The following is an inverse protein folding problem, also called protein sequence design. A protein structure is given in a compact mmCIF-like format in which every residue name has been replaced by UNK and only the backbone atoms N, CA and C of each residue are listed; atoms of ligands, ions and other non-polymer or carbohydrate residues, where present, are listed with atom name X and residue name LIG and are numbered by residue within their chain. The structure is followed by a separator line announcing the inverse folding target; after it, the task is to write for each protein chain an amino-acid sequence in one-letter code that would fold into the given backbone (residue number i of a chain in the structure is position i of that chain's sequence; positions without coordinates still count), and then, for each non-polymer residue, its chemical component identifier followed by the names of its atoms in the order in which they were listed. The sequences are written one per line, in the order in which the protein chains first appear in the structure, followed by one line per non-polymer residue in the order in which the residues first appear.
data_IF_460305567126
#
_entry.id   IF_460305567126
#
_cell.length_a   1.000
_cell.length_b   1.000
_cell.length_c   1.000
_cell.angle_alpha   90.00
_cell.angle_beta   90.00
_cell.angle_gamma   90.00
#
_symmetry.space_group_name_H-M   'P 1'
#
loop_
_entity.id
_entity.type
_entity.pdbx_description
1 polymer ?
#
# COMPACT_ATOMS: atom_id res chain seq x y z
N UNK A 1 -22.80 4.97 15.94
CA UNK A 1 -22.44 6.29 14.81
C UNK A 1 -20.96 5.59 14.53
N UNK A 2 -20.41 5.20 13.45
CA UNK A 2 -19.15 4.65 13.67
C UNK A 2 -18.26 5.80 12.94
N UNK A 3 -17.57 6.58 13.87
CA UNK A 3 -17.13 7.99 13.32
C UNK A 3 -15.60 7.28 12.14
N UNK A 4 -16.34 8.28 10.83
CA UNK A 4 -15.46 7.78 9.79
C UNK A 4 -14.29 9.26 9.43
N UNK A 5 -13.24 9.39 10.86
CA UNK A 5 -12.45 9.93 11.16
C UNK A 5 -11.34 10.07 10.33
N UNK A 6 -11.10 9.07 9.96
CA UNK A 6 -9.61 8.59 9.55
C UNK A 6 -9.25 8.79 8.33
N UNK A 7 -9.37 10.40 7.56
CA UNK A 7 -8.92 10.83 6.38
C UNK A 7 -7.90 11.89 6.76
N UNK A 8 -7.26 11.41 7.70
CA UNK A 8 -5.95 12.29 7.76
C UNK A 8 -4.58 12.25 6.49
N UNK A 9 -4.62 13.11 6.17
CA UNK A 9 -3.67 12.92 5.08
C UNK A 9 -2.02 12.46 5.47
N UNK A 10 -1.75 11.69 6.04
CA UNK A 10 -0.88 10.71 5.96
C UNK A 10 -0.79 9.27 7.03
N UNK A 11 -1.78 9.07 6.29
CA UNK A 11 -2.22 7.38 6.65
C UNK A 11 -1.42 6.25 6.32
N UNK A 12 -1.11 5.71 7.28
CA UNK A 12 -0.14 4.19 6.93
C UNK A 12 -0.65 4.07 5.25
N UNK A 13 -2.26 3.45 5.23
CA UNK A 13 -3.07 3.60 3.64
C UNK A 13 -1.87 4.34 2.76
N UNK A 14 -2.12 5.65 2.90
CA UNK A 14 -0.93 6.63 1.77
C UNK A 14 0.31 6.05 1.53
N UNK A 15 1.16 5.61 2.62
CA UNK A 15 2.23 5.55 2.52
C UNK A 15 2.44 4.09 2.40
N UNK A 16 1.77 2.99 2.16
CA UNK A 16 1.89 1.97 1.70
C UNK A 16 1.67 1.97 0.16
N UNK A 17 0.87 2.32 -0.34
CA UNK A 17 0.30 2.80 -1.55
C UNK A 17 1.09 3.24 -2.69
N UNK A 18 1.53 4.64 -2.20
CA UNK A 18 2.99 5.41 -2.37
C UNK A 18 4.47 4.35 -2.49
N UNK A 19 4.39 3.63 -1.42
CA UNK A 19 5.66 2.66 -1.80
C UNK A 19 5.76 1.72 -2.49
N UNK A 20 4.25 0.91 -2.20
CA UNK A 20 4.19 -0.11 -3.74
C UNK A 20 4.34 0.34 -4.78
N UNK A 21 3.86 2.11 -5.39
CA UNK A 21 3.82 2.60 -6.85
C UNK A 21 5.45 2.82 -6.77
N UNK A 22 6.34 3.21 -5.90
CA UNK A 22 7.43 3.70 -5.96
C UNK A 22 8.12 2.07 -6.86
N UNK A 23 7.77 0.91 -6.61
CA UNK A 23 8.34 -0.10 -6.65
C UNK A 23 8.89 -0.86 -5.46
N UNK A 24 9.10 -0.47 -4.70
CA UNK A 24 9.68 -0.74 -3.15
C UNK A 24 9.07 -2.15 -2.33
N UNK A 25 9.90 -2.78 -1.98
CA UNK A 25 9.79 -3.92 -1.19
C UNK A 25 9.87 -3.56 0.08
N UNK A 26 8.08 -3.55 0.54
CA UNK A 26 8.15 -3.12 2.35
C UNK A 26 7.58 -4.46 2.77
N UNK A 27 8.08 -4.63 4.36
CA UNK A 27 7.66 -5.21 5.06
C UNK A 27 7.00 -4.93 6.19
N UNK A 28 6.61 -5.97 6.78
CA UNK A 28 6.10 -5.49 8.52
C UNK A 28 7.05 -4.20 9.44
N UNK A 29 8.09 -4.84 9.34
CA UNK A 29 9.42 -4.10 10.09
C UNK A 29 9.69 -2.22 9.46
N UNK A 30 9.42 -2.57 8.45
CA UNK A 30 9.64 -1.33 7.53
C UNK A 30 8.57 -0.40 7.54
N UNK A 31 7.47 -0.57 8.28
CA UNK A 31 6.08 0.12 8.42
C UNK A 31 6.30 -0.06 10.01
N UNK A 32 6.79 -0.55 10.64
CA UNK A 32 7.06 -0.04 12.35
C UNK A 32 7.55 1.14 12.28
N UNK A 33 8.97 1.17 11.23
CA UNK A 33 10.38 1.76 11.57
C UNK A 33 10.28 3.22 10.65
N UNK A 34 8.92 3.22 9.54
CA UNK A 34 8.83 4.84 8.86
C UNK A 34 7.44 4.89 9.19
N UNK A 35 6.77 4.41 9.73
CA UNK A 35 5.05 5.05 10.01
C UNK A 35 4.35 4.29 11.35
N UNK A 36 5.43 4.01 12.36
CA UNK A 36 5.48 3.35 13.66
C UNK A 36 3.66 2.68 13.49
N UNK A 37 3.25 1.79 12.52
CA UNK A 37 2.00 1.09 12.38
C UNK A 37 2.53 0.01 12.09
N UNK A 38 1.33 -0.62 12.54
CA UNK A 38 1.32 -2.31 13.11
C UNK A 38 0.00 -2.88 12.05
N UNK A 39 -0.67 -2.36 10.52
CA UNK A 39 -1.85 -2.18 10.37
C UNK A 39 -1.25 -2.63 8.33
N UNK A 40 -0.34 -2.68 8.41
CA UNK A 40 -0.01 -3.40 6.59
C UNK A 40 -0.55 -4.59 6.52
N UNK A 41 -0.59 -6.00 6.89
CA UNK A 41 -1.11 -7.03 6.80
C UNK A 41 -2.74 -6.59 6.26
N UNK A 42 -3.52 -6.09 7.78
CA UNK A 42 -4.77 -5.49 7.04
C UNK A 42 -4.94 -4.64 5.61
N UNK A 43 -4.02 -3.52 5.52
CA UNK A 43 -3.71 -2.59 4.26
C UNK A 43 -3.63 -3.65 2.53
N UNK A 44 -2.88 -3.98 3.23
CA UNK A 44 -2.68 -5.19 2.25
C UNK A 44 -3.45 -6.10 1.55
N UNK A 45 -4.65 -6.43 2.67
CA UNK A 45 -5.35 -7.38 2.38
C UNK A 45 -6.88 -6.48 2.19
N UNK A 46 -6.92 -5.76 2.49
CA UNK A 46 -8.02 -4.62 1.74
C UNK A 46 -7.38 -4.28 0.09
N UNK A 47 -6.31 -3.65 -0.26
CA UNK A 47 -5.91 -3.53 -1.25
C UNK A 47 -6.26 -4.87 -2.28
N UNK A 48 -5.87 -6.16 -1.73
CA UNK A 48 -6.04 -7.00 -2.44
C UNK A 48 -7.69 -7.37 -2.66
N UNK A 49 -7.90 -7.46 -2.01
CA UNK A 49 -9.44 -7.97 -2.05
C UNK A 49 -10.29 -6.95 -1.86
N UNK A 50 -10.22 -5.80 -1.57
CA UNK A 50 -11.35 -5.24 -2.43
C UNK A 50 -11.23 -3.78 -3.63
N UNK A 51 -9.95 -3.70 -3.91
CA UNK A 51 -9.10 -2.78 -4.99
C UNK A 51 -8.26 -3.69 -5.96
N UNK A 52 -8.43 -5.52 -5.58
CA UNK A 52 -7.66 -5.79 -6.78
C UNK A 52 -6.23 -5.69 -7.30
N UNK A 53 -5.61 -5.00 -6.30
CA UNK A 53 -3.91 -4.60 -6.51
C UNK A 53 -3.13 -5.90 -6.51
N UNK A 54 -2.52 -6.02 -7.45
CA UNK A 54 -1.62 -7.05 -7.70
C UNK A 54 -0.64 -7.07 -6.90
N UNK A 55 -0.51 -6.86 -5.58
CA UNK A 55 0.26 -7.28 -4.73
C UNK A 55 0.95 -8.49 -4.53
N UNK A 56 2.14 -8.51 -5.05
CA UNK A 56 3.20 -9.89 -4.51
C UNK A 56 3.96 -9.90 -3.25
N UNK A 57 3.42 -10.59 -2.21
CA UNK A 57 4.16 -11.49 -1.33
C UNK A 57 4.94 -12.13 -1.33
N UNK A 58 6.40 -12.06 -1.13
CA UNK A 58 8.11 -12.80 -1.12
C UNK A 58 8.30 -12.99 0.05
N UNK A 59 8.31 -14.26 1.00
CA UNK A 59 8.97 -14.40 2.53
C UNK A 59 10.58 -14.69 1.84
N UNK A 60 11.18 -14.04 2.64
CA UNK A 60 12.70 -13.91 2.79
C UNK A 60 13.20 -14.56 4.39
N UNK A 61 13.74 -15.87 3.63
CA UNK A 61 14.89 -16.58 4.86
C UNK A 61 16.13 -15.66 5.18
N UNK A 62 16.30 -15.88 6.46
CA UNK A 62 16.15 -16.80 7.42
C UNK A 62 14.86 -16.33 8.46
N UNK A 63 14.56 -15.08 8.27
CA UNK A 63 13.38 -14.79 9.54
C UNK A 63 12.13 -15.25 8.97
N UNK A 64 11.82 -15.26 7.99
CA UNK A 64 10.74 -15.60 6.87
C UNK A 64 9.77 -14.10 7.10
N UNK A 65 10.05 -13.08 7.04
CA UNK A 65 9.71 -11.52 7.06
C UNK A 65 9.03 -11.86 5.48
N UNK A 66 7.86 -11.61 5.34
CA UNK A 66 7.08 -11.12 4.43
C UNK A 66 7.23 -9.86 4.13
N UNK A 67 7.51 -9.70 2.65
CA UNK A 67 7.77 -8.47 1.98
C UNK A 67 6.84 -8.73 0.91
N UNK A 68 5.97 -7.09 0.97
CA UNK A 68 5.05 -7.12 0.08
C UNK A 68 5.55 -5.46 -1.00
N UNK A 69 5.85 -6.29 -2.53
CA UNK A 69 5.64 -5.59 -3.43
C UNK A 69 4.95 -5.40 -4.47
N UNK A 70 4.63 -3.99 -5.20
CA UNK A 70 3.41 -4.37 -6.16
C UNK A 70 4.62 -4.66 -7.75
N UNK A 71 3.75 -5.79 -8.65
CA UNK A 71 4.29 -5.91 -9.70
C UNK A 71 5.13 -5.14 -10.68
N UNK A 72 5.72 -5.13 -11.10
CA UNK A 72 6.20 -3.86 -12.01
C UNK A 72 5.41 -3.59 -13.33
N UNK A 73 4.88 -4.79 -14.06
CA UNK A 73 4.40 -4.49 -14.76
C UNK A 73 2.93 -3.85 -14.77
N UNK A 74 2.37 -3.83 -13.25
CA UNK A 74 0.93 -3.10 -13.32
C UNK A 74 0.91 -1.84 -13.92
N UNK A 75 0.09 -1.74 -14.45
CA UNK A 75 -0.80 -0.78 -15.23
C UNK A 75 -1.59 0.12 -14.06
N UNK A 76 -0.56 1.27 -13.67
CA UNK A 76 -1.08 2.16 -12.69
C UNK A 76 -2.03 3.02 -12.90
N UNK A 77 -2.65 3.31 -14.15
CA UNK A 77 -3.61 3.76 -14.78
C UNK A 77 -4.91 2.83 -14.89
N UNK A 78 -5.01 1.69 -14.51
CA UNK A 78 -6.03 0.92 -14.43
C UNK A 78 -6.16 0.43 -13.31
N UNK A 79 -5.34 0.96 -11.88
CA UNK A 79 -5.32 0.68 -10.49
C UNK A 79 -6.31 1.25 -9.60
N UNK A 80 -7.67 0.40 -9.05
CA UNK A 80 -8.76 1.38 -8.00
C UNK A 80 -8.02 1.66 -7.34
N UNK A 81 -7.72 2.96 -6.96
CA UNK A 81 -6.70 3.53 -5.59
C UNK A 81 -8.17 3.80 -4.86
N UNK A 82 -7.73 3.22 -3.29
CA UNK A 82 -8.39 3.68 -1.93
C UNK A 82 -8.87 5.23 -1.85
N UNK A 83 -10.08 6.00 -1.62
CA UNK A 83 -10.47 7.43 -1.15
C UNK A 83 -8.74 8.05 -1.06
N UNK A 84 -7.90 7.46 0.33
CA UNK A 84 -7.18 8.12 0.60
C UNK A 84 -5.40 8.25 0.12
N UNK A 85 -5.66 7.11 -1.10
CA UNK A 85 -4.80 7.22 -2.24
C UNK A 85 -5.00 7.74 -3.36
N UNK A 86 -6.54 8.06 -3.62
CA UNK A 86 -6.25 8.98 -4.80
C UNK A 86 -5.69 9.69 -5.35
N UNK A 87 -5.29 10.75 -4.69
CA UNK A 87 -4.31 11.75 -5.04
C UNK A 87 -3.20 11.17 -5.57
N UNK A 88 -2.76 10.18 -5.27
CA UNK A 88 -1.36 9.30 -5.96
C UNK A 88 -1.75 8.64 -7.45
N UNK A 89 -3.05 8.57 -8.11
CA UNK A 89 -3.36 7.73 -9.00
C UNK A 89 -4.26 9.48 -10.00
N UNK A 90 -4.51 10.36 -9.55
CA UNK A 90 -4.34 11.90 -10.01
C UNK A 90 -3.15 13.18 -10.44
N UNK A 91 -2.18 12.39 -9.76
CA UNK A 91 -0.99 12.90 -9.52
C UNK A 91 0.00 12.27 -10.87
N UNK A 92 0.03 11.34 -11.15
CA UNK A 92 0.41 10.45 -12.61
C UNK A 92 -0.39 9.91 -13.80
N UNK A 93 -1.19 11.30 -14.07
CA UNK A 93 -2.37 11.11 -14.63
C UNK A 93 -2.40 12.86 -15.80
N UNK A 94 -1.11 13.54 -15.06
CA UNK A 94 -0.89 14.30 -15.81
C UNK A 94 0.44 14.80 -16.18
N UNK A 95 0.42 14.09 -17.34
CA UNK A 95 1.39 14.10 -18.94
C UNK A 95 0.67 14.42 -19.94
#
# INVERSE_FOLDING_TARGET
MIDDQFYSGKTQVFWTCKALLDGRAISHQTEIREVRGWRLGAIIHRLKSEYAWPIQTSYRKPDNVAFYSLNADVDRKALRYPPSAKALGAVEGAQ
#
